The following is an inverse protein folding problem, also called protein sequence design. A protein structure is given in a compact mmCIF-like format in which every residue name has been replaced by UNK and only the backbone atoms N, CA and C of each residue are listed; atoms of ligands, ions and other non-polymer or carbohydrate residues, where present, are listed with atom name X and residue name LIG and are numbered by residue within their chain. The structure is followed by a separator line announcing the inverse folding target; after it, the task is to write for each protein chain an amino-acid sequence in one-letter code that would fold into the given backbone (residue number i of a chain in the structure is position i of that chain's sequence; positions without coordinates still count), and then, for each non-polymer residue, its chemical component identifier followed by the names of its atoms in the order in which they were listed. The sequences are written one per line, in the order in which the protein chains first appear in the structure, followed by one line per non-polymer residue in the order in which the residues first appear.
data_IF_357771814735
#
_entry.id   IF_357771814735
#
_cell.length_a   1.000
_cell.length_b   1.000
_cell.length_c   1.000
_cell.angle_alpha   90.00
_cell.angle_beta   90.00
_cell.angle_gamma   90.00
#
_symmetry.space_group_name_H-M   'P 1'
#
loop_
_entity.id
_entity.type
_entity.pdbx_description
1 polymer ?
#
# COMPACT_ATOMS: atom_id res chain seq x y z
N UNK A 1 25.61 2.67 13.03
CA UNK A 1 24.33 1.40 13.04
C UNK A 1 23.30 2.38 11.99
N UNK A 2 22.65 1.94 10.94
CA UNK A 2 21.41 2.47 10.66
C UNK A 2 20.41 2.31 11.23
N UNK A 3 19.96 3.17 12.01
CA UNK A 3 18.84 3.01 12.59
C UNK A 3 17.82 2.37 11.74
N UNK A 4 17.27 1.17 11.95
CA UNK A 4 16.30 0.31 11.87
C UNK A 4 14.87 0.66 12.49
N UNK A 5 14.30 2.01 12.17
CA UNK A 5 13.88 2.38 12.65
C UNK A 5 12.29 1.48 12.65
N UNK A 6 11.45 0.88 12.87
CA UNK A 6 10.08 0.23 13.18
C UNK A 6 9.49 0.85 11.59
N UNK A 7 9.87 -0.41 11.06
CA UNK A 7 8.61 0.00 9.43
C UNK A 7 7.43 0.48 10.03
N UNK A 8 7.31 2.12 9.39
CA UNK A 8 5.93 2.64 9.61
C UNK A 8 5.18 1.70 8.97
N UNK A 9 3.56 1.41 9.87
CA UNK A 9 3.06 0.30 9.48
C UNK A 9 2.41 0.99 8.36
N UNK A 10 1.94 0.63 7.15
CA UNK A 10 1.31 0.87 5.64
C UNK A 10 2.30 0.99 4.70
N UNK A 11 3.62 1.14 4.70
CA UNK A 11 4.52 1.45 3.75
C UNK A 11 5.63 0.23 3.53
N UNK A 12 5.45 -1.06 4.14
CA UNK A 12 6.20 -1.73 3.45
C UNK A 12 6.14 -2.39 1.69
N UNK A 13 7.50 -2.40 1.60
CA UNK A 13 7.95 -3.08 0.12
C UNK A 13 6.56 -4.05 -0.36
N UNK A 14 6.41 -4.76 0.50
CA UNK A 14 4.93 -5.80 -0.03
C UNK A 14 3.91 -5.29 -0.27
N UNK A 15 3.30 -4.02 0.80
CA UNK A 15 2.34 -3.58 0.25
C UNK A 15 2.15 -2.42 -1.06
N UNK A 16 3.50 -2.17 -1.04
CA UNK A 16 3.78 -1.00 -2.48
C UNK A 16 3.41 -1.42 -3.72
N UNK A 17 3.86 -3.16 -4.30
CA UNK A 17 4.40 -4.33 -4.73
C UNK A 17 2.67 -4.28 -5.31
N UNK A 18 1.98 -4.58 -3.55
CA UNK A 18 0.71 -5.07 -4.04
C UNK A 18 -0.54 -3.64 -4.67
N UNK A 19 0.01 -2.73 -4.22
CA UNK A 19 -0.89 -1.45 -4.41
C UNK A 19 -0.41 -1.58 -6.45
N UNK A 20 0.39 -1.75 -6.60
CA UNK A 20 1.39 -1.36 -8.25
C UNK A 20 0.51 -2.94 -8.87
N UNK A 21 0.72 -3.91 -8.61
CA UNK A 21 -0.29 -4.31 -9.45
C UNK A 21 -1.86 -4.09 -9.46
N UNK A 22 -2.64 -4.17 -8.20
CA UNK A 22 -4.07 -3.66 -8.40
C UNK A 22 -4.47 -2.66 -9.45
N UNK A 23 -3.89 -1.27 -9.29
CA UNK A 23 -3.37 -0.58 -10.45
C UNK A 23 -3.51 -0.78 -11.59
N UNK A 24 -2.11 -2.08 -12.13
CA UNK A 24 -2.37 -2.06 -12.85
C UNK A 24 -3.03 -3.03 -13.92
N UNK A 25 -3.90 -3.96 -13.50
CA UNK A 25 -4.77 -5.14 -13.45
C UNK A 25 -6.25 -4.55 -13.69
N UNK A 26 -6.68 -3.06 -13.02
CA UNK A 26 -7.81 -2.36 -13.53
C UNK A 26 -7.66 -1.15 -13.12
N UNK A 27 -6.99 -0.13 -13.93
CA UNK A 27 -7.10 1.16 -14.20
C UNK A 27 -8.33 1.84 -13.96
N UNK A 28 -9.40 1.53 -13.66
CA UNK A 28 -10.66 2.02 -13.38
C UNK A 28 -11.28 1.96 -11.68
N UNK A 29 -10.03 1.08 -10.68
CA UNK A 29 -10.35 1.63 -9.43
C UNK A 29 -9.86 2.43 -9.22
N UNK A 30 -10.47 3.08 -8.06
CA UNK A 30 -9.92 4.01 -6.85
C UNK A 30 -8.82 3.79 -6.12
N UNK A 31 -8.32 5.03 -5.46
CA UNK A 31 -6.95 4.69 -4.47
C UNK A 31 -8.07 4.32 -3.31
N UNK A 32 -9.34 4.33 -3.00
CA UNK A 32 -10.09 3.84 -1.80
C UNK A 32 -10.24 2.02 -2.09
N UNK A 33 -10.47 1.92 -2.98
CA UNK A 33 -10.88 0.62 -3.53
C UNK A 33 -9.61 -0.35 -3.87
N UNK A 34 -8.72 0.06 -3.92
CA UNK A 34 -7.38 -0.12 -3.78
C UNK A 34 -7.04 -0.30 -2.24
N UNK A 35 -6.87 0.31 -1.80
CA UNK A 35 -6.99 0.48 -0.10
C UNK A 35 -7.25 -0.15 0.74
N UNK A 36 -8.52 -0.19 0.62
CA UNK A 36 -9.71 -1.48 0.38
C UNK A 36 -9.16 -3.01 0.74
N UNK A 37 -8.57 -3.49 -0.73
CA UNK A 37 -8.26 -4.42 -1.21
C UNK A 37 -6.69 -4.79 -0.48
N UNK A 38 -6.16 -3.79 -0.41
CA UNK A 38 -4.48 -4.38 0.25
C UNK A 38 -4.56 -4.08 1.73
N UNK A 39 -5.55 -3.80 2.49
CA UNK A 39 -5.77 -3.74 3.59
C UNK A 39 -5.34 -2.24 4.27
N UNK A 40 -5.27 -1.02 3.87
CA UNK A 40 -4.01 0.04 3.82
C UNK A 40 -5.48 0.66 4.84
N UNK A 41 -5.36 1.67 5.75
CA UNK A 41 -6.21 2.54 6.08
C UNK A 41 -5.56 4.06 4.85
N UNK A 42 -6.34 4.76 4.49
CA UNK A 42 -5.97 5.61 3.91
C UNK A 42 -5.57 7.18 4.78
N UNK A 43 -6.13 7.25 5.95
CA UNK A 43 -5.77 8.09 7.08
C UNK A 43 -5.61 7.47 8.39
N UNK A 44 -4.33 8.15 8.80
CA UNK A 44 -3.77 8.36 9.71
C UNK A 44 -4.13 9.15 10.95
#
# INVERSE_FOLDING_TARGET
DPRSGRPSTSADDAHIERVKESARQNRRLTVREIADEVGISLGS
#
